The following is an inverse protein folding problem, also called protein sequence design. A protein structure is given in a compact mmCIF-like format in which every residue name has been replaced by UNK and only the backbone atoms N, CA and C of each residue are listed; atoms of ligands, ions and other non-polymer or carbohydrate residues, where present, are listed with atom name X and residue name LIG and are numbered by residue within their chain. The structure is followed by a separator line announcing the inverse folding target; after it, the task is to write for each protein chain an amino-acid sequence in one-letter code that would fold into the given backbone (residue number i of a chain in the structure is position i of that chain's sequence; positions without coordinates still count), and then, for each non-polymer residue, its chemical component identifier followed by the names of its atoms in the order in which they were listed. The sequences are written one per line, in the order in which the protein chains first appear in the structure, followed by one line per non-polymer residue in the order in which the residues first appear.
data_IF_619499335787
#
_entry.id   IF_619499335787
#
_cell.length_a   1.000
_cell.length_b   1.000
_cell.length_c   1.000
_cell.angle_alpha   90.00
_cell.angle_beta   90.00
_cell.angle_gamma   90.00
#
_symmetry.space_group_name_H-M   'P 1'
#
loop_
_entity.id
_entity.type
_entity.pdbx_description
1 polymer ?
#
# COMPACT_ATOMS: atom_id res chain seq x y z
N UNK A 1 -7.99 16.03 -23.34
CA UNK A 1 -6.67 16.05 -24.21
C UNK A 1 -6.92 14.15 -24.75
N UNK A 2 -6.49 13.74 -25.21
CA UNK A 2 -6.16 12.68 -25.60
C UNK A 2 -4.50 12.27 -25.67
N UNK A 3 -3.80 12.38 -24.69
CA UNK A 3 -2.09 12.12 -24.28
C UNK A 3 -1.93 10.56 -25.15
N UNK A 4 -1.30 10.41 -26.35
CA UNK A 4 -0.96 9.29 -26.80
C UNK A 4 -0.33 8.16 -26.42
N UNK A 5 -0.94 7.05 -25.32
CA UNK A 5 -0.39 5.90 -24.69
C UNK A 5 0.58 5.78 -24.50
N UNK A 6 0.98 5.46 -26.03
CA UNK A 6 2.48 5.07 -26.67
C UNK A 6 3.10 5.85 -26.73
N UNK A 7 3.05 6.77 -26.75
CA UNK A 7 4.66 8.51 -26.80
C UNK A 7 4.85 8.38 -25.01
N UNK A 8 3.62 8.36 -24.10
CA UNK A 8 3.95 8.81 -22.34
C UNK A 8 4.53 6.95 -22.19
N UNK A 9 4.34 6.09 -22.76
CA UNK A 9 4.57 4.66 -22.23
C UNK A 9 6.36 4.85 -22.75
N UNK A 10 6.53 5.12 -24.19
CA UNK A 10 7.68 5.10 -24.46
C UNK A 10 8.88 5.74 -24.04
N UNK A 11 8.18 7.16 -23.47
CA UNK A 11 9.15 8.37 -22.43
C UNK A 11 9.47 7.36 -21.35
N UNK A 12 8.81 7.00 -20.68
CA UNK A 12 8.89 6.67 -19.25
C UNK A 12 9.98 5.16 -19.49
N UNK A 13 9.36 4.22 -20.54
CA UNK A 13 10.85 3.38 -21.03
C UNK A 13 11.84 4.23 -21.00
N UNK A 14 12.16 5.15 -20.73
CA UNK A 14 13.72 5.63 -21.44
C UNK A 14 14.31 6.42 -19.99
N UNK A 15 13.55 6.26 -18.99
CA UNK A 15 13.76 6.76 -17.62
C UNK A 15 13.79 5.57 -16.54
N UNK A 16 12.90 4.70 -16.61
CA UNK A 16 12.61 3.78 -15.63
C UNK A 16 13.37 2.14 -16.50
N UNK A 17 13.52 0.87 -14.93
CA UNK A 17 13.64 0.21 -15.44
C UNK A 17 12.65 -0.96 -15.82
N UNK A 18 12.48 -1.79 -16.54
CA UNK A 18 11.10 -2.54 -17.02
C UNK A 18 10.33 -2.33 -15.96
N UNK A 19 11.07 -3.75 -14.99
CA UNK A 19 10.06 -3.57 -13.25
C UNK A 19 9.21 -2.39 -12.43
N UNK A 20 10.07 -1.13 -12.98
CA UNK A 20 9.34 -0.14 -12.49
C UNK A 20 8.40 0.56 -13.39
N UNK A 21 8.88 0.55 -14.99
CA UNK A 21 7.87 1.02 -16.16
C UNK A 21 6.67 0.45 -15.85
N UNK A 22 6.52 -0.94 -15.62
CA UNK A 22 5.12 -2.02 -15.73
C UNK A 22 4.53 -1.44 -14.68
N UNK A 23 4.71 -1.48 -13.46
CA UNK A 23 3.96 -1.48 -11.80
C UNK A 23 3.36 0.06 -12.06
N UNK A 24 4.25 1.22 -12.80
CA UNK A 24 4.01 2.65 -12.75
C UNK A 24 3.33 2.81 -13.86
N UNK A 25 3.21 1.83 -14.96
CA UNK A 25 2.13 2.22 -15.91
C UNK A 25 0.77 1.70 -15.53
N UNK A 26 0.86 0.63 -14.69
CA UNK A 26 -0.52 -0.35 -13.79
C UNK A 26 -1.06 1.18 -13.16
N UNK A 27 -0.58 1.70 -12.75
CA UNK A 27 -0.40 2.65 -11.80
C UNK A 27 -1.37 4.23 -12.62
N UNK A 28 -0.67 4.27 -13.43
CA UNK A 28 -1.30 5.30 -14.53
C UNK A 28 -2.47 4.74 -14.58
N UNK A 29 -2.75 3.46 -15.32
CA UNK A 29 -4.25 2.94 -15.70
C UNK A 29 -5.03 2.81 -15.05
N UNK A 30 -4.69 2.67 -13.72
CA UNK A 30 -5.62 2.60 -12.51
C UNK A 30 -6.00 4.47 -12.49
N UNK A 31 -5.29 4.92 -12.49
CA UNK A 31 -5.24 6.34 -12.35
C UNK A 31 -6.47 6.63 -13.29
N UNK A 32 -6.37 6.73 -14.38
CA UNK A 32 -7.13 6.80 -15.71
C UNK A 32 -8.47 6.28 -15.61
N UNK A 33 -8.56 5.30 -15.50
CA UNK A 33 -9.81 4.34 -15.38
C UNK A 33 -10.69 5.21 -13.95
N UNK A 34 -10.25 5.97 -13.03
CA UNK A 34 -10.58 6.13 -11.97
C UNK A 34 -10.83 5.22 -10.92
N UNK A 35 -11.14 5.70 -9.31
CA UNK A 35 -11.30 4.57 -8.41
C UNK A 35 -12.61 3.61 -8.68
N UNK A 36 -12.08 2.59 -8.38
CA UNK A 36 -13.43 1.38 -8.93
C UNK A 36 -13.95 0.91 -7.26
N UNK A 37 -12.89 0.91 -6.44
CA UNK A 37 -13.79 0.20 -5.18
C UNK A 37 -14.88 1.12 -4.51
N UNK A 38 -14.98 2.59 -4.38
CA UNK A 38 -16.48 3.25 -3.37
C UNK A 38 -16.97 3.57 -4.46
N UNK A 39 -18.24 2.83 -5.18
CA UNK A 39 -19.67 3.05 -6.22
C UNK A 39 -20.82 3.67 -4.98
N UNK A 40 -20.76 2.78 -4.06
CA UNK A 40 -21.74 3.27 -3.10
C UNK A 40 -21.52 3.22 -1.89
N UNK A 41 -21.93 4.75 -1.01
CA UNK A 41 -21.82 5.19 0.13
C UNK A 41 -22.73 3.65 1.38
N UNK A 42 -23.44 3.61 0.50
CA UNK A 42 -24.46 2.62 1.74
C UNK A 42 -23.44 0.89 1.87
N UNK A 43 -23.07 0.80 1.02
CA UNK A 43 -21.99 -0.50 1.10
C UNK A 43 -20.95 -0.89 2.36
N UNK A 44 -21.12 0.75 2.67
CA UNK A 44 -20.43 0.91 3.84
C UNK A 44 -20.12 0.50 4.96
N UNK A 45 -20.24 -0.26 5.68
CA UNK A 45 -20.18 -0.99 6.91
C UNK A 45 -19.16 -1.17 8.11
N UNK A 46 -19.94 -1.20 9.53
CA UNK A 46 -18.53 -1.22 10.65
C UNK A 46 -18.33 -2.47 10.56
N UNK A 47 -16.75 -2.89 10.40
CA UNK A 47 -16.15 -4.14 10.64
C UNK A 47 -16.56 -4.52 11.98
N UNK A 48 -16.93 -6.14 11.98
CA UNK A 48 -17.44 -7.12 12.83
C UNK A 48 -16.00 -7.28 14.07
N UNK A 49 -16.77 -7.60 15.25
CA UNK A 49 -15.30 -7.39 16.58
C UNK A 49 -14.35 -8.58 16.35
N UNK A 50 -14.02 -9.51 14.41
CA UNK A 50 -13.49 -10.45 14.97
C UNK A 50 -12.46 -9.70 13.71
N UNK A 51 -13.20 -9.18 12.92
CA UNK A 51 -12.16 -8.54 11.98
C UNK A 51 -11.11 -7.24 12.14
N UNK A 52 -12.15 -6.74 13.24
CA UNK A 52 -11.42 -5.57 13.81
C UNK A 52 -11.35 -5.54 15.86
N UNK A 53 -10.46 -6.67 16.40
CA UNK A 53 -10.19 -7.07 18.09
C UNK A 53 -9.76 -5.64 18.68
N UNK A 54 -10.03 -5.56 20.00
CA UNK A 54 -10.20 -4.77 20.89
C UNK A 54 -8.23 -5.07 21.18
N UNK A 55 -7.64 -4.30 21.51
CA UNK A 55 -6.03 -5.08 21.69
C UNK A 55 -6.40 -5.30 23.17
N UNK A 56 -7.63 -4.58 24.30
CA UNK A 56 -7.75 -5.37 25.90
C UNK A 56 -7.73 -6.92 25.48
N UNK A 57 -8.55 -7.47 24.04
CA UNK A 57 -8.77 -8.78 24.00
C UNK A 57 -7.78 -9.58 23.78
N UNK A 58 -6.70 -9.25 23.25
CA UNK A 58 -5.10 -9.96 22.75
C UNK A 58 -4.65 -10.60 24.12
N UNK A 59 -4.34 -11.67 24.00
CA UNK A 59 -3.39 -12.58 24.93
C UNK A 59 -2.48 -11.86 25.26
N UNK A 60 -1.71 -11.93 26.41
CA UNK A 60 -0.79 -11.96 26.94
C UNK A 60 0.39 -12.81 26.46
N UNK A 61 1.31 -12.34 25.75
CA UNK A 61 3.21 -12.67 25.36
C UNK A 61 3.41 -13.99 26.49
N UNK A 62 3.93 -15.32 26.00
CA UNK A 62 4.32 -16.25 26.59
C UNK A 62 5.80 -16.17 26.40
N UNK A 63 6.31 -15.83 27.44
CA UNK A 63 7.51 -15.54 27.61
C UNK A 63 8.88 -16.68 27.29
N UNK A 64 8.15 -17.62 27.66
CA UNK A 64 9.25 -19.39 27.19
C UNK A 64 9.08 -19.48 25.95
N UNK A 65 8.34 -18.60 24.96
CA UNK A 65 8.13 -18.64 23.75
C UNK A 65 8.54 -17.39 22.51
N UNK A 66 8.93 -16.09 23.71
CA UNK A 66 9.51 -15.37 23.08
C UNK A 66 10.32 -14.94 22.29
N UNK A 67 11.68 -15.75 22.29
CA UNK A 67 12.66 -15.85 21.61
C UNK A 67 12.47 -16.36 19.89
N UNK A 68 11.49 -17.61 19.91
CA UNK A 68 11.05 -17.94 18.80
C UNK A 68 9.92 -16.94 17.66
N UNK A 69 9.12 -16.04 18.92
CA UNK A 69 8.16 -15.22 18.03
C UNK A 69 9.49 -14.19 17.79
N UNK A 70 10.13 -13.83 18.16
CA UNK A 70 11.14 -12.44 17.80
C UNK A 70 11.99 -12.61 16.59
N UNK A 71 12.23 -14.63 16.35
CA UNK A 71 13.61 -14.93 15.22
C UNK A 71 12.52 -14.63 13.96
N UNK A 72 11.12 -14.69 14.39
CA UNK A 72 10.07 -14.43 12.90
C UNK A 72 9.67 -12.77 12.76
N UNK A 73 10.17 -12.24 13.25
CA UNK A 73 9.91 -10.52 13.43
C UNK A 73 10.93 -9.80 12.46
N UNK A 74 10.24 -9.03 11.34
CA UNK A 74 10.85 -7.89 10.75
C UNK A 74 10.54 -6.51 10.91
N UNK A 75 11.04 -5.80 11.26
CA UNK A 75 10.90 -4.17 11.94
C UNK A 75 10.93 -3.45 10.43
N UNK A 76 9.79 -3.16 9.72
CA UNK A 76 9.63 -2.23 8.80
C UNK A 76 9.52 -0.72 9.32
N UNK A 77 10.22 0.16 8.60
CA UNK A 77 9.73 1.46 9.27
C UNK A 77 9.90 2.25 7.89
N UNK A 78 9.12 2.99 7.10
CA UNK A 78 8.56 3.71 6.18
C UNK A 78 9.32 5.24 6.57
N UNK A 79 10.65 5.43 5.81
CA UNK A 79 11.51 6.28 5.63
C UNK A 79 11.45 6.94 4.22
N UNK A 80 10.96 7.05 3.32
CA UNK A 80 10.89 7.76 2.32
C UNK A 80 10.62 9.22 2.02
N UNK A 81 9.77 9.49 3.28
CA UNK A 81 9.69 11.16 3.01
C UNK A 81 10.30 11.81 3.55
N UNK A 82 10.49 13.19 2.76
CA UNK A 82 11.88 14.26 3.26
C UNK A 82 11.19 14.94 4.23
N UNK A 83 11.68 15.33 4.90
CA UNK A 83 11.49 16.22 6.37
C UNK A 83 11.14 17.56 6.02
N UNK A 84 10.53 18.52 4.49
CA UNK A 84 10.73 19.83 4.03
C UNK A 84 9.27 20.11 4.59
N UNK A 85 8.97 20.26 5.44
CA UNK A 85 7.92 20.56 6.59
C UNK A 85 8.55 21.16 7.12
N UNK A 86 9.85 20.70 8.03
CA UNK A 86 10.63 20.90 8.93
C UNK A 86 11.56 21.87 8.47
N UNK A 87 11.85 22.26 7.49
CA UNK A 87 12.91 23.05 6.99
C UNK A 87 14.37 23.02 7.35
#
# INVERSE_FOLDING_TARGET
MSENEGSLRNELSQLLEISQLDTYWEMVTQYRQGPSKIQNWHSIMTPDSGSLPDFSSLPSPDDSKMARQLSKLVVGKLNGGMGTSMG
#
